data_IF_075874473445
#
_entry.id   IF_075874473445
#
_cell.length_a   1.000
_cell.length_b   1.000
_cell.length_c   1.000
_cell.angle_alpha   90.00
_cell.angle_beta   90.00
_cell.angle_gamma   90.00
#
_symmetry.space_group_name_H-M   'P 1'
#
loop_
_entity.id
_entity.type
_entity.pdbx_description
1 polymer ?
#
# COMPACT_ATOMS: atom_id res chain seq x y z
N UNK A 1 -11.06 4.86 -19.37
CA UNK A 1 -11.61 3.62 -20.51
C UNK A 1 -10.70 4.44 -21.73
N UNK A 2 -10.89 5.39 -21.65
CA UNK A 2 -9.97 5.99 -23.02
C UNK A 2 -8.73 6.01 -23.02
N UNK A 3 -7.95 6.09 -22.02
CA UNK A 3 -6.76 6.18 -21.97
C UNK A 3 -5.71 5.07 -21.61
N UNK A 4 -6.67 3.96 -21.32
CA UNK A 4 -5.91 2.66 -21.09
C UNK A 4 -6.04 1.69 -22.55
N UNK A 5 -6.67 2.33 -23.84
CA UNK A 5 -6.95 2.51 -25.28
C UNK A 5 -5.37 2.65 -25.87
N UNK A 6 -4.57 3.41 -25.47
CA UNK A 6 -3.48 3.90 -25.49
C UNK A 6 -2.19 4.45 -24.71
N UNK A 7 -2.38 3.73 -23.07
CA UNK A 7 -1.65 4.08 -22.39
C UNK A 7 -1.36 3.18 -21.75
N UNK A 8 -0.31 2.01 -20.84
CA UNK A 8 -0.37 1.31 -20.21
C UNK A 8 -0.54 1.33 -18.69
N UNK A 9 -1.97 0.81 -18.43
CA UNK A 9 -2.48 0.96 -16.82
C UNK A 9 -1.26 1.56 -15.70
N UNK A 10 -0.45 0.96 -15.73
CA UNK A 10 0.44 2.00 -14.58
C UNK A 10 1.09 3.09 -14.83
N UNK A 11 0.94 3.19 -16.01
CA UNK A 11 1.47 4.64 -16.70
C UNK A 11 0.24 5.87 -16.22
N UNK A 12 -0.76 5.29 -16.76
CA UNK A 12 -2.10 6.08 -16.63
C UNK A 12 -1.87 6.32 -14.64
N UNK A 13 -1.49 5.23 -13.47
CA UNK A 13 -1.58 5.43 -12.31
C UNK A 13 -0.53 6.80 -11.98
N UNK A 14 0.81 6.43 -12.07
CA UNK A 14 1.91 6.89 -12.30
C UNK A 14 2.25 8.41 -12.87
N UNK A 15 1.40 8.33 -14.13
CA UNK A 15 1.54 10.00 -14.43
C UNK A 15 0.21 11.03 -14.71
N UNK A 16 -0.83 10.33 -14.37
CA UNK A 16 -2.12 11.07 -14.20
C UNK A 16 -3.07 11.15 -12.99
N UNK A 17 -2.75 9.68 -12.42
CA UNK A 17 -3.66 9.81 -11.26
C UNK A 17 -2.60 10.40 -9.61
N UNK A 18 -2.12 9.62 -9.65
CA UNK A 18 -1.03 9.97 -8.48
C UNK A 18 -0.62 11.65 -8.59
N UNK A 19 0.23 12.42 -9.56
CA UNK A 19 0.05 13.63 -9.88
C UNK A 19 -0.88 14.46 -9.61
N UNK A 20 -2.15 14.09 -10.08
CA UNK A 20 -3.52 14.71 -9.77
C UNK A 20 -4.07 14.99 -8.31
N UNK A 21 -3.60 13.74 -7.36
CA UNK A 21 -3.86 13.28 -6.09
C UNK A 21 -3.09 14.48 -5.35
N UNK A 22 -1.61 14.17 -5.77
CA UNK A 22 -1.06 15.24 -5.01
C UNK A 22 -0.89 16.59 -5.39
N UNK A 23 -1.41 17.12 -6.60
CA UNK A 23 -2.07 18.39 -6.92
C UNK A 23 -3.22 18.92 -5.71
N UNK A 24 -4.24 17.97 -5.63
CA UNK A 24 -5.64 17.90 -4.63
C UNK A 24 -5.07 18.27 -3.38
N UNK A 25 -3.77 17.47 -2.65
CA UNK A 25 -3.19 17.75 -1.31
C UNK A 25 -2.50 18.46 -1.06
N UNK A 26 -2.16 19.13 -1.93
CA UNK A 26 -1.19 20.61 -1.58
C UNK A 26 -2.46 22.14 -1.72
N UNK A 27 -3.18 21.68 -2.82
CA UNK A 27 -4.75 22.79 -2.85
C UNK A 27 -4.88 22.78 -1.40
N UNK A 28 -5.33 21.51 -0.85
CA UNK A 28 -5.98 21.55 0.48
C UNK A 28 -5.46 21.78 1.64
N UNK A 29 -4.05 22.01 1.50
CA UNK A 29 -2.75 22.09 2.73
C UNK A 29 -2.95 23.54 2.42
N UNK A 30 -2.99 24.61 0.96
CA UNK A 30 -3.26 25.32 0.93
C UNK A 30 -4.22 26.12 0.78
N UNK A 31 -5.15 25.39 1.77
CA UNK A 31 -6.83 26.59 1.66
C UNK A 31 -7.65 26.63 0.46
N UNK A 32 -6.98 26.49 -0.67
CA UNK A 32 -7.51 26.49 -1.98
C UNK A 32 -8.37 25.68 -2.55
N UNK A 33 -8.36 24.07 -1.80
CA UNK A 33 -9.18 23.44 -2.05
C UNK A 33 -9.88 23.19 -0.56
N UNK A 34 -11.41 22.73 -0.51
CA UNK A 34 -11.78 22.66 0.45
C UNK A 34 -12.06 20.40 0.58
N UNK A 35 -12.51 20.66 2.21
CA UNK A 35 -12.44 18.86 2.01
C UNK A 35 -13.57 18.21 1.04
N UNK A 36 -14.71 18.90 1.25
CA UNK A 36 -15.78 17.91 0.18
C UNK A 36 -15.33 17.68 -1.61
N UNK A 37 -14.12 18.96 -1.80
CA UNK A 37 -13.12 18.30 -3.02
C UNK A 37 -12.32 17.21 -3.01
N UNK A 38 -11.48 17.84 -1.86
CA UNK A 38 -10.60 15.79 -1.13
C UNK A 38 -11.29 15.33 -1.74
N UNK A 39 -12.63 14.64 -0.93
CA UNK A 39 -13.15 13.80 -0.57
C UNK A 39 -13.53 13.34 -2.11
N UNK A 40 -14.10 14.13 -2.98
CA UNK A 40 -14.59 14.04 -4.68
C UNK A 40 -13.26 13.73 -5.16
N UNK A 41 -12.44 13.69 -5.05
CA UNK A 41 -11.68 13.49 -5.68
C UNK A 41 -10.83 12.14 -4.76
N UNK A 42 -10.24 12.13 -4.13
CA UNK A 42 -10.12 10.28 -3.83
C UNK A 42 -11.45 9.52 -3.98
N UNK A 43 -12.80 9.66 -3.93
CA UNK A 43 -13.19 8.96 -4.57
C UNK A 43 -13.54 8.34 -6.23
N UNK A 44 -13.10 9.66 -7.00
CA UNK A 44 -12.65 9.71 -8.21
C UNK A 44 -11.80 9.20 -8.91
N UNK A 45 -10.49 8.83 -7.87
CA UNK A 45 -9.39 7.83 -8.02
C UNK A 45 -9.37 6.58 -7.43
N UNK A 46 -10.51 6.75 -6.25
CA UNK A 46 -10.64 5.52 -5.94
C UNK A 46 -11.56 4.48 -7.25
N UNK A 47 -12.45 4.92 -7.70
CA UNK A 47 -13.21 4.61 -9.11
C UNK A 47 -12.14 4.40 -10.16
N UNK A 48 -11.31 5.13 -10.14
CA UNK A 48 -10.32 4.88 -11.84
C UNK A 48 -9.21 3.88 -11.31
N UNK A 49 -8.93 3.52 -9.98
CA UNK A 49 -8.49 2.15 -10.03
C UNK A 49 -9.00 0.98 -9.78
N UNK A 50 -10.37 1.09 -10.12
CA UNK A 50 -11.46 -0.23 -9.95
C UNK A 50 -11.25 -0.54 -11.56
N UNK A 51 -11.73 0.89 -12.42
CA UNK A 51 -11.54 0.34 -13.37
C UNK A 51 -10.57 0.06 -14.32
N UNK A 52 -9.26 0.01 -13.84
CA UNK A 52 -8.04 -0.33 -14.25
C UNK A 52 -7.36 -1.59 -13.99
N UNK A 53 -8.27 -2.40 -12.51
CA UNK A 53 -7.44 -3.31 -11.95
C UNK A 53 -8.84 -4.30 -12.75
N UNK A 54 -10.04 -3.92 -13.30
CA UNK A 54 -10.22 -4.19 -14.17
C UNK A 54 -10.20 -4.99 -15.60
N UNK A 55 -9.21 -4.18 -15.51
CA UNK A 55 -8.38 -4.14 -17.41
C UNK A 55 -7.47 -4.78 -17.09
N UNK A 56 -6.76 -4.99 -15.98
CA UNK A 56 -5.81 -6.10 -15.17
C UNK A 56 -6.36 -7.64 -15.17
N UNK A 57 -6.66 -7.55 -14.37
CA UNK A 57 -7.35 -9.20 -13.74
C UNK A 57 -7.74 -9.38 -15.13
N UNK A 58 -8.10 -9.49 -15.97
CA UNK A 58 -8.43 -10.44 -17.97
C UNK A 58 -6.70 -10.66 -18.45
N UNK A 59 -5.62 -10.12 -17.44
CA UNK A 59 -4.50 -11.18 -17.83
C UNK A 59 -4.31 -12.72 -17.07
N UNK A 60 -3.93 -13.84 -17.98
CA UNK A 60 -3.87 -14.78 -17.48
C UNK A 60 -2.91 -15.30 -15.84
N UNK A 61 -3.93 -15.76 -14.66
CA UNK A 61 -3.01 -16.11 -13.80
C UNK A 61 -1.65 -16.56 -13.85
N UNK A 62 -0.57 -16.34 -14.25
CA UNK A 62 0.76 -17.06 -13.83
C UNK A 62 0.59 -17.35 -12.28
N UNK A 63 1.48 -18.36 -12.29
CA UNK A 63 1.72 -19.03 -10.81
C UNK A 63 2.19 -18.46 -9.74
N UNK A 64 1.42 -18.16 -8.55
CA UNK A 64 1.87 -16.74 -7.70
C UNK A 64 3.38 -17.49 -7.13
N UNK A 65 3.95 -15.88 -7.58
CA UNK A 65 5.52 -15.43 -6.88
C UNK A 65 5.43 -15.68 -5.45
N UNK A 66 4.33 -15.37 -4.46
CA UNK A 66 4.12 -15.58 -3.35
C UNK A 66 3.37 -14.81 -2.46
N UNK A 67 3.24 -14.93 -1.12
CA UNK A 67 2.00 -14.82 -0.47
C UNK A 67 1.92 -12.83 0.38
N UNK A 68 1.72 -12.01 0.15
CA UNK A 68 2.36 -10.70 0.58
C UNK A 68 0.87 -10.30 1.20
N UNK A 69 0.78 -10.07 2.39
CA UNK A 69 -0.18 -9.24 3.04
C UNK A 69 0.25 -7.69 3.55
N UNK A 70 -0.93 -7.06 3.56
CA UNK A 70 -0.84 -5.41 3.31
C UNK A 70 -1.71 -5.19 4.26
N UNK A 71 -1.64 -4.02 4.99
CA UNK A 71 -2.63 -2.91 6.11
C UNK A 71 -2.20 -1.77 6.17
N UNK A 72 -3.45 -1.56 6.56
CA UNK A 72 -3.82 -0.14 7.01
C UNK A 72 -3.90 -0.16 8.58
N UNK A 73 -2.58 0.19 9.47
CA UNK A 73 -2.39 -0.04 10.61
C UNK A 73 -3.73 0.96 11.61
N UNK A 74 -3.76 0.00 12.85
CA UNK A 74 -5.11 0.53 13.57
C UNK A 74 -4.98 2.44 13.91
N UNK A 75 -6.01 2.76 13.68
CA UNK A 75 -6.37 4.10 13.90
C UNK A 75 -6.36 5.06 12.76
N UNK A 76 -5.94 4.32 11.40
CA UNK A 76 -5.51 4.76 10.08
C UNK A 76 -6.62 4.21 9.27
N UNK A 77 -7.48 5.32 8.57
CA UNK A 77 -8.71 4.94 7.74
C UNK A 77 -8.10 5.17 5.96
N UNK A 78 -6.98 5.67 5.59
CA UNK A 78 -6.05 6.56 4.46
C UNK A 78 -5.74 4.90 3.59
N UNK A 79 -6.65 4.64 2.88
CA UNK A 79 -6.20 3.31 2.22
C UNK A 79 -5.77 3.38 0.78
N UNK A 80 -6.03 4.36 0.02
CA UNK A 80 -4.97 4.84 -1.28
C UNK A 80 -3.83 4.27 -1.84
N UNK A 81 -3.26 4.84 -1.05
CA UNK A 81 -1.84 4.39 -1.28
C UNK A 81 -1.35 2.81 -1.03
N UNK A 82 -2.34 1.96 -0.42
CA UNK A 82 -2.22 0.54 0.02
C UNK A 82 -2.94 0.14 -0.83
N UNK A 83 -4.13 0.69 -1.07
CA UNK A 83 -4.83 0.11 -2.81
C UNK A 83 -4.01 0.15 -3.87
N UNK A 84 -2.78 1.34 -3.83
CA UNK A 84 -1.63 0.90 -5.25
C UNK A 84 -1.47 0.56 -4.78
N UNK A 85 0.12 -0.24 -3.62
CA UNK A 85 0.62 -0.91 -3.88
C UNK A 85 -0.27 -2.21 -3.84
N UNK A 86 -1.11 -2.78 -3.37
CA UNK A 86 -1.62 -3.59 -4.16
C UNK A 86 -2.16 -4.25 -5.38
N UNK A 87 -2.17 -3.06 -6.08
CA UNK A 87 -3.06 -3.25 -7.66
C UNK A 87 -1.66 -3.56 -8.45
N UNK A 88 -0.27 -2.95 -8.29
CA UNK A 88 0.94 -3.63 -8.36
C UNK A 88 1.42 -4.42 -7.96
N UNK A 89 1.58 -4.93 -6.83
CA UNK A 89 1.94 -6.65 -6.87
C UNK A 89 0.79 -7.46 -7.30
N UNK A 90 -0.26 -7.46 -7.02
CA UNK A 90 -1.18 -8.47 -7.82
C UNK A 90 -0.77 -8.34 -9.38
N UNK A 91 -0.73 -7.26 -10.11
CA UNK A 91 -0.08 -7.32 -11.62
C UNK A 91 1.39 -7.87 -11.79
N UNK A 92 2.20 -7.72 -10.45
CA UNK A 92 3.64 -8.41 -10.77
C UNK A 92 3.64 -9.80 -10.38
N UNK A 93 2.49 -10.60 -10.18
CA UNK A 93 2.20 -11.86 -9.86
C UNK A 93 2.06 -12.28 -8.33
N UNK A 94 2.11 -11.59 -7.39
CA UNK A 94 2.24 -11.78 -5.85
C UNK A 94 0.69 -12.23 -5.75
N UNK A 95 0.40 -13.15 -4.58
CA UNK A 95 -0.78 -13.67 -4.15
C UNK A 95 -0.67 -12.30 -2.85
N UNK A 96 -1.93 -11.00 -2.91
CA UNK A 96 -2.10 -10.42 -2.04
C UNK A 96 -3.04 -10.54 -0.71
N UNK A 97 -2.82 -10.58 0.32
CA UNK A 97 -4.01 -10.47 1.22
C UNK A 97 -4.38 -9.23 1.78
N UNK A 98 -4.95 -8.70 1.17
CA UNK A 98 -5.35 -7.08 2.10
C UNK A 98 -6.68 -7.47 3.21
N UNK A 99 -6.26 -6.95 4.17
CA UNK A 99 -6.94 -6.45 5.38
C UNK A 99 -7.29 -5.43 5.91
N UNK A 100 -7.19 -4.67 4.44
CA UNK A 100 -8.11 -3.18 4.44
C UNK A 100 -7.43 -2.55 5.41
N UNK A 101 -8.22 -1.71 6.20
CA UNK A 101 -8.00 -0.31 6.86
C UNK A 101 -8.70 -0.32 8.67
N UNK A 102 -7.61 0.53 9.24
CA UNK A 102 -7.82 0.25 10.66
C UNK A 102 -7.46 -1.08 11.74
N UNK A 103 -6.82 -2.11 10.64
CA UNK A 103 -6.21 -3.10 11.08
C UNK A 103 -5.77 -3.32 12.90
N UNK A 104 -6.16 -3.85 13.62
CA UNK A 104 -5.45 -3.85 14.65
C UNK A 104 -4.11 -4.92 14.46
N UNK A 105 -2.76 -4.55 15.40
CA UNK A 105 -1.85 -5.45 15.41
C UNK A 105 -1.84 -6.85 15.47
N UNK A 106 -2.73 -7.57 16.25
CA UNK A 106 -2.45 -8.96 16.60
C UNK A 106 -3.42 -9.55 15.38
N UNK A 107 -4.33 -9.10 14.58
CA UNK A 107 -4.63 -9.48 13.46
C UNK A 107 -3.75 -9.57 12.51
N UNK A 108 -3.14 -8.55 12.19
CA UNK A 108 -2.23 -8.49 11.05
C UNK A 108 -1.02 -9.79 11.17
N UNK A 109 -0.68 -10.26 12.71
CA UNK A 109 0.40 -10.98 13.16
C UNK A 109 -0.35 -12.33 13.14
N UNK A 110 -1.95 -12.70 13.35
CA UNK A 110 -2.39 -13.93 13.45
C UNK A 110 -2.85 -14.45 11.76
N UNK A 111 -2.90 -13.65 10.58
CA UNK A 111 -3.05 -13.83 9.89
C UNK A 111 -1.26 -13.80 9.24
N UNK A 112 -0.27 -13.55 9.73
CA UNK A 112 1.15 -13.26 8.82
C UNK A 112 1.36 -15.06 9.55
N UNK A 113 1.31 -15.55 10.45
CA UNK A 113 1.03 -17.09 11.17
C UNK A 113 0.66 -17.83 10.50
N UNK A 114 -1.07 -17.58 10.40
CA UNK A 114 -1.75 -18.47 9.59
C UNK A 114 -1.63 -18.52 8.04
N UNK A 115 -0.92 -17.77 7.19
CA UNK A 115 -0.94 -17.71 5.84
C UNK A 115 0.60 -18.30 5.56
N UNK A 116 1.62 -17.83 6.94
CA UNK A 116 2.99 -18.33 6.50
C UNK A 116 3.47 -17.29 5.50
N UNK A 117 2.78 -15.87 5.58
CA UNK A 117 3.23 -14.82 4.76
C UNK A 117 4.63 -14.32 4.89
N UNK A 118 5.37 -14.36 3.98
CA UNK A 118 6.89 -13.74 4.46
C UNK A 118 6.86 -12.61 4.03
N UNK A 119 6.03 -11.73 3.32
CA UNK A 119 6.03 -10.38 3.56
C UNK A 119 4.86 -9.88 4.17
N UNK A 120 4.91 -8.47 4.92
CA UNK A 120 4.35 -8.05 4.97
C UNK A 120 4.30 -6.12 4.99
N UNK A 121 3.44 -5.60 4.70
CA UNK A 121 3.43 -4.21 3.82
C UNK A 121 2.41 -3.45 4.83
N UNK A 122 2.97 -2.00 5.65
CA UNK A 122 1.97 -1.35 6.60
C UNK A 122 1.95 0.06 5.70
N UNK A 123 1.22 0.06 5.37
CA UNK A 123 0.59 1.66 5.57
C UNK A 123 -0.06 2.93 6.50
N UNK A 124 1.03 3.59 6.73
CA UNK A 124 0.24 4.69 7.12
C UNK A 124 0.43 5.90 7.29
N UNK A 125 -0.71 7.35 7.24
CA UNK A 125 -0.66 8.43 6.37
C UNK A 125 -0.68 9.62 7.44
N UNK A 126 -1.35 9.19 9.08
CA UNK A 126 -1.05 10.10 10.37
C UNK A 126 -0.05 9.84 10.73
N UNK A 127 0.76 11.18 11.84
CA UNK A 127 1.28 10.86 12.69
C UNK A 127 1.26 10.18 13.65
N UNK A 128 -0.03 10.01 14.33
CA UNK A 128 -0.89 9.72 15.66
C UNK A 128 -0.73 8.24 14.99
N UNK A 129 -0.66 7.33 14.39
CA UNK A 129 -1.35 6.27 13.97
C UNK A 129 0.08 5.27 13.86
N UNK A 130 1.38 6.18 13.95
CA UNK A 130 2.45 5.29 13.35
C UNK A 130 2.83 4.52 14.96
N UNK A 131 2.82 4.98 15.79
CA UNK A 131 3.13 4.06 17.43
C UNK A 131 2.32 2.84 16.99
N UNK A 132 1.07 2.20 16.36
CA UNK A 132 0.05 1.07 15.98
C UNK A 132 1.04 0.53 14.85
N UNK A 133 2.09 0.34 14.22
CA UNK A 133 2.76 0.32 13.63
C UNK A 133 4.01 -0.37 13.76
N UNK A 134 4.98 0.49 14.91
CA UNK A 134 5.95 -0.10 15.68
C UNK A 134 5.52 -1.01 16.52
N UNK A 135 4.09 -1.12 17.09
CA UNK A 135 3.61 -2.06 18.03
C UNK A 135 3.47 -3.30 16.82
N UNK A 136 2.92 -3.29 15.95
CA UNK A 136 2.73 -4.32 14.99
C UNK A 136 4.07 -4.58 14.67
N UNK A 137 4.73 -3.98 14.56
CA UNK A 137 6.40 -4.32 13.47
C UNK A 137 7.19 -5.56 14.82
N UNK A 138 6.82 -4.75 16.16
CA UNK A 138 7.62 -5.58 17.64
C UNK A 138 6.79 -6.85 17.47
N UNK A 139 5.64 -7.30 17.01
CA UNK A 139 4.71 -7.96 17.66
C UNK A 139 5.14 -9.40 16.43
N UNK A 140 5.36 -8.81 15.13
CA UNK A 140 5.47 -9.71 14.11
C UNK A 140 7.35 -10.05 14.45
N UNK A 141 8.33 -9.53 14.98
CA UNK A 141 9.61 -9.74 15.40
C UNK A 141 10.06 -11.06 16.42
N UNK A 142 8.66 -10.77 17.39
CA UNK A 142 8.73 -11.56 18.16
C UNK A 142 8.13 -12.83 18.03
N UNK A 143 7.09 -12.72 16.80
CA UNK A 143 5.95 -14.13 16.69
C UNK A 143 6.09 -14.89 15.59
N UNK A 144 6.78 -13.75 14.45
CA UNK A 144 6.87 -14.29 12.93
C UNK A 144 8.29 -13.63 12.28
N UNK A 145 9.22 -14.27 13.18
CA UNK A 145 10.85 -13.87 12.93
C UNK A 145 11.19 -13.84 11.18
N UNK A 146 10.46 -14.63 10.71
CA UNK A 146 10.44 -14.86 8.89
C UNK A 146 9.97 -14.21 8.34
N UNK A 147 9.03 -13.70 8.68
CA UNK A 147 8.22 -12.23 7.79
C UNK A 147 8.79 -10.65 7.96
N UNK A 148 9.48 -10.35 6.13
CA UNK A 148 9.77 -9.36 6.24
C UNK A 148 8.82 -8.31 6.66
N UNK A 149 8.90 -6.93 7.14
CA UNK A 149 8.30 -5.66 6.83
C UNK A 149 8.72 -4.70 6.32
N UNK A 150 7.82 -4.60 5.24
CA UNK A 150 8.11 -3.10 4.35
C UNK A 150 6.53 -2.23 4.90
N UNK A 151 7.14 -1.07 5.74
CA UNK A 151 6.40 0.49 5.56
C UNK A 151 6.72 1.42 4.55
N UNK A 152 5.23 2.08 4.39
CA UNK A 152 5.22 3.35 3.23
C UNK A 152 3.87 4.07 3.97
N UNK A 153 3.68 5.47 3.63
CA UNK A 153 3.01 6.32 3.92
C UNK A 153 3.87 7.78 4.30
N UNK A 154 2.69 8.58 4.00
CA UNK A 154 3.58 9.82 3.55
C UNK A 154 3.97 10.54 4.84
N UNK A 155 4.13 10.13 6.43
CA UNK A 155 4.40 10.66 7.24
C UNK A 155 6.09 10.01 7.95
N UNK A 156 5.98 8.69 6.93
CA UNK A 156 7.70 7.93 7.30
C UNK A 156 8.80 8.95 6.67
N UNK A 157 9.62 8.33 7.02
CA UNK A 157 11.12 8.68 6.91
C UNK A 157 12.09 7.49 6.57
N UNK A 158 12.78 7.07 5.82
CA UNK A 158 13.95 6.24 6.49
C UNK A 158 14.36 6.21 7.94
N UNK A 159 14.56 6.95 8.06
CA UNK A 159 15.17 7.39 9.45
C UNK A 159 14.09 6.45 10.18
N UNK A 160 12.91 7.33 10.08
CA UNK A 160 11.79 6.41 11.12
C UNK A 160 11.42 4.94 11.18
N UNK A 161 11.88 4.64 10.01
CA UNK A 161 11.75 3.08 9.32
C UNK A 161 12.68 1.86 10.13
N UNK A 162 14.30 2.88 10.22
CA UNK A 162 14.68 2.37 10.69
C UNK A 162 14.95 2.42 12.51
N UNK A 163 14.65 3.36 13.13
CA UNK A 163 13.96 3.45 14.31
C UNK A 163 12.39 2.58 14.94
N UNK A 164 11.96 2.26 14.25
CA UNK A 164 10.81 0.67 14.46
C UNK A 164 11.00 -0.21 14.06
N UNK A 165 12.21 -0.36 13.76
CA UNK A 165 13.02 -1.71 13.00
C UNK A 165 12.25 -2.22 11.70
N UNK A 166 11.71 -1.08 10.99
CA UNK A 166 11.22 -1.93 9.54
C UNK A 166 12.33 -2.58 9.17
N UNK A 167 12.21 -3.38 8.15
CA UNK A 167 13.28 -4.14 7.01
C UNK A 167 13.18 -3.07 6.21
N UNK A 168 12.18 -2.46 5.11
CA UNK A 168 12.31 -1.44 4.48
C UNK A 168 11.35 -0.85 4.67
N UNK A 169 11.75 0.45 4.46
CA UNK A 169 11.45 1.99 3.91
C UNK A 169 11.33 2.00 2.28
N UNK A 170 9.36 2.24 1.84
CA UNK A 170 9.38 2.23 0.41
C UNK A 170 8.60 3.54 0.55
N UNK A 171 9.13 4.58 -0.34
CA UNK A 171 8.94 5.83 -0.82
C UNK A 171 7.61 6.04 -1.75
N UNK A 172 7.33 4.94 -2.80
CA UNK A 172 6.57 4.76 -3.69
C UNK A 172 6.51 2.91 -3.78
N UNK A 173 5.33 3.14 -4.64
CA UNK A 173 4.66 1.68 -4.48
C UNK A 173 5.33 1.01 -5.22
N UNK A 174 6.48 0.78 -6.16
CA UNK A 174 6.90 0.20 -6.94
C UNK A 174 8.42 -0.25 -6.56
N UNK A 175 8.97 0.85 -5.44
CA UNK A 175 9.80 0.19 -4.18
C UNK A 175 9.63 -1.03 -3.33
N UNK A 176 8.13 -0.99 -3.11
CA UNK A 176 7.47 -2.40 -2.51
C UNK A 176 7.56 -3.23 -3.52
N UNK A 177 7.28 -3.36 -4.57
CA UNK A 177 7.40 -4.04 -5.74
C UNK A 177 8.60 -4.48 -5.77
N UNK A 178 9.77 -3.68 -5.91
CA UNK A 178 10.78 -4.38 -6.13
C UNK A 178 11.79 -5.07 -4.94
N UNK A 179 11.12 -4.80 -3.80
CA UNK A 179 12.04 -5.41 -1.97
C UNK A 179 10.76 -6.74 -2.40
N UNK A 180 9.79 -6.75 -2.73
CA UNK A 180 8.61 -8.06 -2.94
C UNK A 180 9.82 -8.99 -3.66
N UNK A 181 10.26 -8.27 -5.17
CA UNK A 181 10.75 -9.24 -6.09
C UNK A 181 11.94 -10.10 -5.73
N UNK A 182 12.67 -9.35 -4.39
CA UNK A 182 13.91 -9.20 -3.65
C UNK A 182 13.88 -10.59 -3.02
N UNK A 183 12.83 -10.66 -1.97
CA UNK A 183 12.48 -10.96 -0.82
C UNK A 183 11.81 -12.75 -1.17
N UNK A 184 10.85 -12.52 -2.17
CA UNK A 184 10.19 -13.76 -2.55
C UNK A 184 10.55 -14.54 -4.11
N UNK A 185 11.58 -14.58 -4.03
CA UNK A 185 12.46 -15.17 -5.39
C UNK A 185 12.30 -16.29 -5.06
#
# INVERSE_FOLDING_TARGET
KELLKAKAPLDIVNNEIIPALNEVGIGYENKTIYLPQLLMSAESAKSSFEVIKEFMSNSEKTSSKGKIIIATVKGDIHDIGKNIVKLLLENYGFDVIDLGKDVPPQQIVETVIETNAQLVGLSALMTTTVPAMEETIKLLNEKAPWCKVVVGGAVLTQEYANKISADKYAKDAMETVRYAEEILK
#
